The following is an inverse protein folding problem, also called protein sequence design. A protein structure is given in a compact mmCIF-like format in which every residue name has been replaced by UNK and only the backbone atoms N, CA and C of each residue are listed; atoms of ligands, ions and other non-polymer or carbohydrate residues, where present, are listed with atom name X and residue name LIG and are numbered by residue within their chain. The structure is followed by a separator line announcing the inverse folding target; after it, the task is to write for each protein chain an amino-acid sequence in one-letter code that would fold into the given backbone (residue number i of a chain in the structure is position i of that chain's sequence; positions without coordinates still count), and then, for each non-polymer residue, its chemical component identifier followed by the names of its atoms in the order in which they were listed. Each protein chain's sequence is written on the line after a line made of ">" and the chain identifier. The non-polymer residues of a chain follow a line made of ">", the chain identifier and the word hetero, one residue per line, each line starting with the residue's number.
data_IF_781327081823
#
_entry.id   IF_781327081823
#
_cell.length_a   1.000
_cell.length_b   1.000
_cell.length_c   1.000
_cell.angle_alpha   90.00
_cell.angle_beta   90.00
_cell.angle_gamma   90.00
#
_symmetry.space_group_name_H-M   'P 1'
#
loop_
_entity.id
_entity.type
_entity.pdbx_description
1 polymer ?
#
# COMPACT_ATOMS: atom_id res chain seq x y z
N UNK A 1 16.67 -87.18 -2.61
CA UNK A 1 16.38 -88.15 -3.96
C UNK A 1 15.64 -86.85 -4.85
N UNK A 2 16.06 -86.82 -6.08
CA UNK A 2 16.10 -86.56 -7.43
C UNK A 2 16.21 -84.54 -7.47
N UNK A 3 17.29 -84.16 -8.33
CA UNK A 3 17.94 -83.67 -9.80
C UNK A 3 16.55 -82.95 -10.58
N UNK A 4 17.15 -81.96 -10.70
CA UNK A 4 16.61 -81.20 -11.75
C UNK A 4 16.82 -80.15 -12.14
N UNK A 5 17.98 -79.93 -13.18
CA UNK A 5 18.91 -78.39 -13.26
C UNK A 5 17.91 -78.08 -14.62
N UNK A 6 17.93 -76.72 -14.49
CA UNK A 6 17.70 -76.19 -15.99
C UNK A 6 18.14 -74.80 -16.38
N UNK A 7 19.16 -74.70 -17.19
CA UNK A 7 19.73 -73.51 -17.67
C UNK A 7 18.99 -73.18 -18.69
N UNK A 8 18.60 -71.76 -18.13
CA UNK A 8 17.95 -70.86 -18.88
C UNK A 8 19.31 -69.82 -19.45
N UNK A 9 19.41 -69.64 -20.74
CA UNK A 9 20.29 -68.50 -21.43
C UNK A 9 19.44 -67.33 -21.47
N UNK A 10 20.50 -66.38 -21.10
CA UNK A 10 20.10 -65.09 -20.93
C UNK A 10 20.23 -64.27 -22.29
N UNK A 11 19.34 -64.08 -23.26
CA UNK A 11 19.44 -63.43 -24.26
C UNK A 11 19.64 -61.90 -23.65
N UNK A 12 20.64 -61.06 -23.73
CA UNK A 12 20.76 -59.37 -23.22
C UNK A 12 19.90 -59.01 -24.21
N UNK A 13 18.75 -58.06 -24.00
CA UNK A 13 18.28 -56.86 -24.31
C UNK A 13 18.79 -55.74 -24.50
N UNK A 14 19.55 -55.18 -25.17
CA UNK A 14 20.00 -53.99 -25.73
C UNK A 14 18.91 -52.90 -25.54
N UNK A 15 18.57 -52.17 -24.68
CA UNK A 15 17.58 -50.80 -24.78
C UNK A 15 17.68 -50.22 -25.95
N UNK A 16 17.52 -49.09 -26.70
CA UNK A 16 18.07 -48.03 -27.46
C UNK A 16 18.14 -47.10 -26.42
N UNK A 17 19.17 -46.53 -26.29
CA UNK A 17 19.36 -44.63 -25.64
C UNK A 17 18.69 -43.87 -26.47
N UNK A 18 17.12 -43.67 -26.31
CA UNK A 18 16.60 -42.48 -26.74
C UNK A 18 16.39 -41.33 -25.45
N UNK A 19 17.76 -40.55 -25.21
CA UNK A 19 17.01 -39.33 -24.39
C UNK A 19 17.37 -38.24 -25.09
N UNK A 20 16.73 -37.79 -25.73
CA UNK A 20 16.37 -36.39 -26.40
C UNK A 20 15.14 -36.24 -25.41
N UNK A 21 16.10 -35.33 -24.28
CA UNK A 21 15.20 -34.37 -23.21
C UNK A 21 14.40 -33.06 -24.05
N UNK A 22 13.40 -33.68 -24.96
CA UNK A 22 12.22 -32.53 -24.91
C UNK A 22 12.10 -31.69 -23.99
N UNK A 23 12.70 -30.27 -23.44
CA UNK A 23 12.74 -29.41 -23.09
C UNK A 23 11.23 -29.07 -23.32
N UNK A 24 10.12 -29.01 -22.86
CA UNK A 24 8.68 -28.22 -23.14
C UNK A 24 8.50 -27.02 -22.78
N UNK A 25 8.92 -26.60 -23.82
CA UNK A 25 8.76 -24.70 -23.25
C UNK A 25 7.38 -24.98 -22.83
N UNK A 26 7.71 -24.47 -21.53
CA UNK A 26 6.33 -24.00 -21.17
C UNK A 26 5.72 -22.68 -21.80
N UNK A 27 3.92 -22.97 -22.18
CA UNK A 27 3.44 -22.01 -23.06
C UNK A 27 3.70 -20.55 -22.27
N UNK A 28 3.97 -19.14 -23.07
CA UNK A 28 3.85 -18.39 -22.32
C UNK A 28 2.22 -17.86 -22.18
N UNK A 29 2.62 -17.62 -20.79
CA UNK A 29 0.61 -17.42 -20.25
C UNK A 29 0.72 -15.63 -20.52
N UNK A 30 -0.61 -15.79 -20.76
CA UNK A 30 -1.01 -14.15 -21.20
C UNK A 30 -2.11 -13.68 -19.77
N UNK A 31 -1.86 -12.92 -19.39
CA UNK A 31 -2.88 -11.52 -18.58
C UNK A 31 -2.76 -10.30 -19.16
N UNK A 32 -4.89 -10.27 -19.00
CA UNK A 32 -4.99 -8.88 -19.68
C UNK A 32 -4.73 -8.17 -18.18
N UNK A 33 -4.69 -6.72 -18.11
CA UNK A 33 -4.55 -5.92 -16.88
C UNK A 33 -6.23 -5.61 -16.98
N UNK A 34 -7.01 -5.34 -16.07
CA UNK A 34 -7.93 -4.34 -15.70
C UNK A 34 -8.27 -3.12 -15.48
N UNK A 35 -7.31 -3.00 -14.78
CA UNK A 35 -6.73 -1.28 -14.43
C UNK A 35 -5.28 -0.99 -14.04
N UNK A 36 -4.74 -0.10 -14.31
CA UNK A 36 -3.46 0.49 -13.97
C UNK A 36 -3.42 1.80 -13.27
N UNK A 37 -2.59 1.76 -12.60
CA UNK A 37 -2.49 3.20 -11.56
C UNK A 37 -1.45 4.27 -12.56
N UNK A 38 -1.34 5.54 -12.06
CA UNK A 38 -0.85 6.38 -12.35
C UNK A 38 0.86 6.09 -12.58
N UNK A 39 1.38 5.77 -11.22
CA UNK A 39 2.65 5.85 -11.63
C UNK A 39 2.79 4.46 -12.24
N UNK A 40 2.30 3.62 -12.21
CA UNK A 40 2.36 1.82 -13.16
C UNK A 40 2.61 2.51 -14.33
N UNK A 41 1.49 3.29 -14.48
CA UNK A 41 1.80 3.87 -16.21
C UNK A 41 2.54 4.37 -16.56
N UNK A 42 3.73 5.66 -15.55
CA UNK A 42 4.89 6.09 -16.02
C UNK A 42 5.94 5.28 -15.97
N UNK A 43 5.81 3.91 -15.54
CA UNK A 43 6.74 2.69 -15.24
C UNK A 43 7.10 2.49 -16.10
N UNK A 44 6.07 1.90 -17.28
CA UNK A 44 5.60 1.11 -18.46
C UNK A 44 5.77 1.44 -19.45
N UNK A 45 5.16 2.96 -19.16
CA UNK A 45 5.09 4.07 -20.43
C UNK A 45 6.49 4.22 -21.14
N UNK A 46 7.53 3.76 -20.80
CA UNK A 46 8.70 4.64 -22.34
C UNK A 46 9.85 2.27 -22.48
N UNK A 47 10.23 2.59 -23.34
CA UNK A 47 10.99 1.33 -23.80
C UNK A 47 11.63 0.83 -22.24
N UNK A 48 11.46 -0.25 -21.00
CA UNK A 48 12.09 -0.30 -20.10
C UNK A 48 12.32 -1.27 -19.95
N UNK A 49 13.27 -1.47 -19.74
CA UNK A 49 14.09 -2.97 -19.13
C UNK A 49 13.71 -2.47 -17.57
N UNK A 50 14.45 -4.37 -16.92
CA UNK A 50 13.85 -4.44 -15.57
C UNK A 50 14.17 -5.73 -14.79
N UNK A 51 14.11 -5.94 -13.83
CA UNK A 51 13.89 -6.98 -12.87
C UNK A 51 12.96 -7.39 -12.28
N UNK A 52 12.14 -8.76 -11.83
CA UNK A 52 11.17 -8.79 -10.81
C UNK A 52 12.05 -8.45 -9.35
N UNK A 53 11.59 -7.41 -8.61
CA UNK A 53 12.59 -6.93 -7.18
C UNK A 53 11.97 -8.27 -6.05
N UNK A 54 10.37 -8.16 -5.91
CA UNK A 54 10.03 -9.30 -5.26
C UNK A 54 8.58 -9.77 -5.43
N UNK A 55 8.54 -11.58 -5.24
CA UNK A 55 7.14 -12.28 -5.77
C UNK A 55 6.58 -12.84 -4.41
N UNK A 56 5.14 -12.14 -3.99
CA UNK A 56 4.47 -12.83 -3.08
C UNK A 56 3.43 -13.89 -3.36
N UNK A 57 2.45 -14.03 -3.18
CA UNK A 57 1.62 -15.22 -3.53
C UNK A 57 0.66 -14.59 -4.31
N UNK A 58 0.21 -13.20 -4.30
CA UNK A 58 -1.05 -12.59 -5.10
C UNK A 58 -0.15 -11.15 -5.50
N UNK A 59 0.97 -10.55 -5.77
CA UNK A 59 1.68 -9.67 -6.02
C UNK A 59 3.16 -9.81 -6.44
N UNK A 60 3.68 -9.04 -7.20
CA UNK A 60 5.01 -8.81 -7.23
C UNK A 60 5.00 -7.59 -7.88
N UNK A 61 6.42 -7.20 -7.41
CA UNK A 61 7.10 -5.98 -7.28
C UNK A 61 7.82 -6.13 -8.55
N UNK A 62 7.70 -4.87 -9.44
CA UNK A 62 8.61 -4.63 -10.55
C UNK A 62 9.85 -3.53 -10.55
N UNK A 63 10.67 -3.64 -10.39
CA UNK A 63 11.94 -3.05 -10.56
C UNK A 63 12.03 -2.56 -12.27
N UNK A 64 12.00 -1.02 -12.61
CA UNK A 64 12.59 -0.22 -13.99
C UNK A 64 12.90 0.35 -14.00
N UNK A 65 13.88 0.75 -15.17
CA UNK A 65 14.85 1.88 -15.58
C UNK A 65 14.10 2.86 -15.21
N UNK A 66 13.08 3.02 -15.70
CA UNK A 66 11.78 4.01 -15.16
C UNK A 66 11.59 4.51 -13.78
N UNK A 67 11.19 3.38 -13.32
CA UNK A 67 10.80 3.59 -12.00
C UNK A 67 9.73 2.31 -11.29
N UNK A 68 9.24 2.17 -10.27
CA UNK A 68 8.77 0.73 -9.94
C UNK A 68 7.22 0.89 -10.26
N UNK A 69 6.96 -0.85 -10.52
CA UNK A 69 5.50 -0.88 -10.03
C UNK A 69 5.13 -2.51 -9.67
N UNK A 70 3.57 -2.31 -9.31
CA UNK A 70 3.51 -3.96 -8.42
C UNK A 70 2.08 -4.44 -9.40
N UNK A 71 2.24 -5.56 -9.74
CA UNK A 71 1.54 -6.57 -10.55
C UNK A 71 1.17 -7.31 -9.39
N UNK A 72 -0.89 -7.03 -9.57
CA UNK A 72 -1.59 -7.78 -8.45
C UNK A 72 -2.66 -8.31 -9.17
N UNK A 73 -2.97 -9.63 -8.15
CA UNK A 73 -4.78 -9.69 -8.51
C UNK A 73 -5.18 -8.57 -8.27
N UNK A 74 -6.45 -8.74 -8.55
CA UNK A 74 -7.52 -7.96 -8.82
C UNK A 74 -7.96 -7.44 -7.17
N UNK A 75 -8.23 -8.72 -6.22
CA UNK A 75 -8.73 -8.56 -5.22
C UNK A 75 -7.93 -7.96 -4.37
N UNK A 76 -6.69 -7.25 -4.35
CA UNK A 76 -6.15 -6.72 -3.61
C UNK A 76 -6.04 -5.53 -3.87
N UNK A 77 -7.04 -4.59 -4.63
CA UNK A 77 -7.32 -3.60 -5.06
C UNK A 77 -6.45 -2.67 -5.86
N UNK A 78 -6.90 -1.61 -6.41
CA UNK A 78 -6.06 -0.65 -7.42
C UNK A 78 -5.32 -0.27 -6.58
N UNK A 79 -4.69 0.69 -7.13
CA UNK A 79 -3.93 1.96 -6.49
C UNK A 79 -2.62 2.44 -7.30
N UNK A 80 -1.63 3.64 -6.97
CA UNK A 80 -0.93 4.13 -7.96
C UNK A 80 0.01 3.37 -8.57
N UNK A 81 0.46 2.98 -8.09
CA UNK A 81 1.45 1.30 -8.53
C UNK A 81 1.37 0.53 -9.18
N UNK A 82 0.21 -0.13 -9.05
CA UNK A 82 -0.81 -1.29 -9.03
C UNK A 82 -1.07 -1.56 -10.77
N UNK A 83 -0.96 -2.93 -11.04
CA UNK A 83 -1.26 -3.05 -11.98
C UNK A 83 -2.32 -4.72 -11.99
N UNK A 84 -3.49 -4.28 -11.91
CA UNK A 84 -4.62 -5.16 -11.66
C UNK A 84 -5.14 -6.00 -12.52
N UNK A 85 -4.59 -7.70 -12.47
CA UNK A 85 -4.94 -8.44 -12.99
C UNK A 85 -5.93 -9.56 -12.84
N UNK A 86 -7.05 -10.29 -13.13
CA UNK A 86 -7.34 -11.98 -13.23
C UNK A 86 -6.42 -12.65 -12.87
N UNK A 87 -6.05 -12.67 -11.67
CA UNK A 87 -4.99 -14.24 -11.08
C UNK A 87 -6.08 -15.64 -11.49
N UNK A 88 -5.59 -16.22 -12.11
CA UNK A 88 -6.35 -17.69 -12.02
C UNK A 88 -5.92 -19.02 -10.54
N UNK A 89 -4.79 -18.07 -10.08
CA UNK A 89 -3.67 -19.04 -8.71
C UNK A 89 -3.13 -17.90 -8.36
N UNK A 90 -1.38 -18.48 -7.97
CA UNK A 90 -0.87 -18.16 -6.96
C UNK A 90 0.09 -16.74 -8.68
N UNK A 91 1.27 -15.85 -7.79
CA UNK A 91 2.16 -15.33 -8.89
C UNK A 91 3.81 -15.80 -8.55
N UNK A 92 3.48 -17.51 -8.47
CA UNK A 92 4.81 -18.43 -8.25
C UNK A 92 5.07 -18.95 -9.66
N UNK A 93 4.76 -18.41 -11.25
CA UNK A 93 4.68 -18.97 -11.84
C UNK A 93 6.26 -17.68 -12.61
N UNK A 94 6.52 -17.00 -11.67
CA UNK A 94 7.75 -15.82 -12.12
C UNK A 94 8.43 -15.90 -10.73
N UNK A 95 10.14 -16.40 -10.67
CA UNK A 95 11.00 -15.94 -10.00
C UNK A 95 11.51 -14.63 -9.86
N UNK A 96 12.04 -14.46 -8.33
CA UNK A 96 12.98 -13.20 -8.34
C UNK A 96 14.06 -12.85 -9.25
N UNK A 97 14.02 -11.72 -9.45
CA UNK A 97 15.21 -11.16 -10.68
C UNK A 97 15.37 -11.92 -12.54
N UNK A 98 14.12 -12.23 -12.00
CA UNK A 98 13.50 -12.44 -13.70
C UNK A 98 13.20 -11.29 -14.76
N UNK A 99 14.28 -11.31 -15.54
CA UNK A 99 14.00 -10.43 -16.81
C UNK A 99 12.55 -9.55 -16.54
N UNK A 100 12.45 -8.26 -17.19
CA UNK A 100 11.00 -7.83 -17.37
C UNK A 100 11.43 -6.67 -18.55
N UNK A 101 10.86 -7.33 -19.16
CA UNK A 101 11.26 -6.43 -20.78
C UNK A 101 9.94 -5.83 -21.13
N UNK A 102 9.67 -4.11 -21.16
CA UNK A 102 8.22 -3.33 -21.87
C UNK A 102 8.36 -3.88 -23.35
N UNK A 103 6.98 -4.55 -23.63
CA UNK A 103 6.56 -4.31 -25.26
C UNK A 103 5.54 -3.62 -25.45
N UNK A 104 5.18 -3.30 -26.55
CA UNK A 104 4.18 -2.82 -27.15
C UNK A 104 3.15 -3.50 -26.72
N UNK A 105 2.17 -2.54 -25.70
CA UNK A 105 1.13 -2.26 -25.46
C UNK A 105 1.03 -3.30 -23.81
N UNK A 106 2.01 -3.65 -23.38
CA UNK A 106 2.45 -4.46 -22.32
C UNK A 106 4.02 -4.67 -21.83
N UNK A 107 4.25 -5.48 -21.50
CA UNK A 107 5.42 -6.31 -20.70
C UNK A 107 5.41 -7.40 -20.89
N UNK A 108 6.25 -8.19 -20.96
CA UNK A 108 7.10 -9.62 -20.76
C UNK A 108 8.17 -10.05 -19.29
N UNK A 109 7.32 -10.66 -18.56
CA UNK A 109 9.07 -10.97 -17.50
C UNK A 109 9.06 -12.60 -18.18
N UNK A 110 10.59 -12.76 -18.18
CA UNK A 110 10.97 -13.69 -18.78
C UNK A 110 10.43 -14.24 -19.40
N UNK A 111 10.53 -15.80 -20.41
CA UNK A 111 10.20 -16.05 -21.39
C UNK A 111 8.27 -16.82 -20.89
N UNK A 112 7.75 -16.44 -19.57
CA UNK A 112 6.69 -17.08 -18.82
C UNK A 112 5.27 -16.10 -18.83
N UNK A 113 5.74 -15.04 -18.48
CA UNK A 113 4.19 -14.27 -18.47
C UNK A 113 4.42 -13.12 -19.63
N UNK A 114 3.16 -12.93 -20.08
CA UNK A 114 2.95 -11.88 -20.72
C UNK A 114 1.95 -10.98 -20.21
N UNK A 115 1.70 -9.50 -19.72
CA UNK A 115 1.25 -9.27 -19.33
C UNK A 115 0.46 -7.53 -20.20
N UNK A 116 -0.44 -7.77 -20.91
CA UNK A 116 -1.01 -6.86 -21.84
C UNK A 116 -2.02 -6.10 -21.02
N UNK A 117 -1.66 -4.87 -21.24
CA UNK A 117 -2.19 -2.78 -20.90
C UNK A 117 -3.21 -2.11 -21.11
N UNK A 118 -2.83 -2.91 -22.55
CA UNK A 118 -4.01 -1.56 -23.91
C UNK A 118 -5.59 -1.79 -23.19
N UNK A 119 -6.24 -2.18 -22.43
CA UNK A 119 -7.30 -2.54 -22.68
C UNK A 119 -7.72 -2.06 -20.85
N UNK A 120 -6.63 -1.82 -20.40
CA UNK A 120 -6.74 -1.55 -18.77
C UNK A 120 -7.16 0.30 -18.17
N UNK A 121 -8.27 0.16 -17.90
CA UNK A 121 -8.80 1.68 -17.38
C UNK A 121 -7.43 1.98 -16.21
N UNK A 122 -7.27 3.42 -16.83
CA UNK A 122 -6.35 4.72 -15.60
C UNK A 122 -6.92 4.66 -14.43
N UNK A 123 -6.51 4.18 -13.31
CA UNK A 123 -7.02 4.28 -11.73
C UNK A 123 -6.19 5.70 -11.63
N UNK A 124 -7.24 6.22 -10.91
CA UNK A 124 -6.54 7.47 -10.31
C UNK A 124 -7.45 8.01 -8.81
N UNK A 125 -6.55 8.23 -7.98
CA UNK A 125 -7.72 8.66 -6.62
C UNK A 125 -8.86 9.45 -6.91
N UNK A 126 -9.93 9.07 -6.18
CA UNK A 126 -11.11 9.70 -6.39
C UNK A 126 -11.47 10.97 -5.66
N UNK A 127 -12.06 11.90 -6.58
CA UNK A 127 -12.46 13.35 -5.81
C UNK A 127 -13.36 13.33 -4.83
N UNK A 128 -13.65 13.29 -3.68
CA UNK A 128 -15.11 13.55 -3.01
C UNK A 128 -15.31 14.99 -2.11
N UNK A 129 -16.43 15.36 -2.41
CA UNK A 129 -17.34 16.36 -1.81
C UNK A 129 -17.47 16.25 -0.04
N UNK A 130 -17.29 16.62 0.68
CA UNK A 130 -17.58 16.45 2.18
C UNK A 130 -17.50 18.14 3.13
N UNK A 131 -18.28 18.20 4.08
CA UNK A 131 -18.36 18.89 5.31
C UNK A 131 -18.18 18.25 6.23
N UNK A 132 -17.45 19.61 7.09
CA UNK A 132 -17.28 19.34 8.58
C UNK A 132 -18.77 18.69 9.15
N UNK A 133 -19.07 18.74 9.03
CA UNK A 133 -20.68 17.77 9.44
C UNK A 133 -20.85 16.29 8.95
N UNK A 134 -20.27 16.33 7.67
CA UNK A 134 -20.30 14.94 7.71
C UNK A 134 -19.06 13.97 8.10
N UNK A 135 -18.02 15.27 8.44
CA UNK A 135 -16.95 14.48 8.52
C UNK A 135 -16.56 13.97 10.26
N UNK A 136 -17.31 14.80 11.54
CA UNK A 136 -17.84 14.59 12.71
C UNK A 136 -18.92 13.64 12.71
N UNK A 137 -19.55 13.40 11.83
CA UNK A 137 -20.89 12.07 11.94
C UNK A 137 -19.76 10.55 11.43
N UNK A 138 -18.88 10.90 10.51
CA UNK A 138 -18.07 9.44 10.39
C UNK A 138 -16.83 9.06 10.98
N UNK A 139 -16.51 10.22 11.68
CA UNK A 139 -15.18 9.66 12.84
C UNK A 139 -16.32 9.35 14.01
N UNK A 140 -17.27 9.98 14.75
CA UNK A 140 -18.49 9.12 15.70
C UNK A 140 -18.60 8.15 15.46
N UNK A 141 -19.15 7.64 13.90
CA UNK A 141 -19.52 6.01 13.83
C UNK A 141 -18.29 5.24 13.63
N UNK A 142 -17.22 6.09 12.86
CA UNK A 142 -16.07 5.03 13.07
C UNK A 142 -15.35 4.22 14.37
N UNK A 143 -14.83 5.23 15.16
CA UNK A 143 -14.35 5.15 16.47
C UNK A 143 -14.78 4.09 17.51
N UNK A 144 -16.39 3.88 17.57
CA UNK A 144 -16.81 2.34 18.10
C UNK A 144 -16.66 1.43 17.31
N UNK A 145 -16.35 1.07 16.00
CA UNK A 145 -16.02 0.11 15.39
C UNK A 145 -14.60 -0.39 15.36
N UNK A 146 -13.25 0.54 15.43
CA UNK A 146 -11.91 0.17 15.79
C UNK A 146 -11.62 -0.11 17.03
N UNK A 147 -12.37 0.74 17.79
CA UNK A 147 -11.52 -0.01 20.14
C UNK A 147 -11.22 -1.63 19.62
N UNK A 148 -12.64 -1.96 19.32
CA UNK A 148 -12.04 -3.75 19.75
C UNK A 148 -11.31 -4.14 18.62
N UNK A 149 -11.15 -3.74 17.65
CA UNK A 149 -10.56 -4.51 16.46
C UNK A 149 -8.81 -4.15 16.08
N UNK A 150 -8.28 -3.13 17.19
CA UNK A 150 -7.24 -2.34 16.65
C UNK A 150 -6.18 -3.31 17.34
N UNK A 151 -5.30 -3.72 16.06
CA UNK A 151 -4.18 -5.05 16.73
C UNK A 151 -3.16 -4.13 17.73
N UNK A 152 -2.68 -5.05 18.33
CA UNK A 152 -1.69 -4.85 19.59
C UNK A 152 -0.47 -3.89 18.80
N UNK A 153 0.15 -4.82 17.44
CA UNK A 153 1.58 -4.73 16.36
C UNK A 153 1.26 -3.29 15.92
N UNK A 154 2.28 -2.59 15.29
CA UNK A 154 1.72 -1.30 14.70
C UNK A 154 1.72 0.20 15.69
N UNK A 155 1.25 1.53 15.03
CA UNK A 155 0.79 2.93 15.41
C UNK A 155 -0.94 3.25 15.57
N UNK A 156 -1.69 1.83 15.40
CA UNK A 156 -3.55 2.30 15.39
C UNK A 156 -3.50 2.30 16.88
N UNK A 157 -2.92 1.94 17.78
CA UNK A 157 -3.20 2.30 19.26
C UNK A 157 -2.60 3.64 19.86
N UNK A 158 -2.01 4.41 19.02
CA UNK A 158 -1.87 5.87 19.17
C UNK A 158 -3.23 6.56 19.18
N UNK A 159 -4.23 6.30 18.61
CA UNK A 159 -5.24 7.01 17.65
C UNK A 159 -6.50 6.35 18.34
N UNK A 160 -6.74 5.36 18.90
CA UNK A 160 -7.68 4.28 19.35
C UNK A 160 -6.77 3.41 20.67
N UNK A 161 -6.57 4.04 21.74
CA UNK A 161 -5.81 3.24 22.75
C UNK A 161 -7.12 2.46 23.70
N UNK A 162 -7.09 1.33 24.02
CA UNK A 162 -7.51 0.36 25.14
C UNK A 162 -7.73 0.54 26.21
N UNK A 163 -6.20 1.16 26.44
CA UNK A 163 -6.46 1.59 28.26
C UNK A 163 -5.27 2.63 28.03
N UNK A 164 -5.51 3.29 29.19
CA UNK A 164 -4.04 4.40 29.41
C UNK A 164 -3.09 3.83 30.27
N UNK A 165 -3.21 2.30 30.28
CA UNK A 165 -2.20 1.83 31.15
C UNK A 165 -1.27 0.53 29.84
N UNK A 166 -1.86 0.65 28.78
CA UNK A 166 -1.55 -0.88 27.53
C UNK A 166 -0.81 0.63 26.82
N UNK A 167 0.59 0.43 26.96
CA UNK A 167 1.28 1.37 25.87
C UNK A 167 1.64 0.58 24.42
N UNK A 168 0.99 -0.16 23.99
CA UNK A 168 1.04 -0.85 22.76
C UNK A 168 2.45 -1.87 22.24
N UNK A 169 2.90 -1.57 21.42
CA UNK A 169 3.40 -2.26 20.43
C UNK A 169 5.09 -1.10 20.87
N UNK A 170 6.30 -1.66 20.39
CA UNK A 170 7.44 -1.03 20.99
C UNK A 170 7.70 0.29 19.57
N UNK A 171 6.99 -0.05 18.50
CA UNK A 171 6.91 1.19 17.51
C UNK A 171 5.78 2.51 18.18
N UNK A 172 3.95 2.34 18.63
CA UNK A 172 3.86 3.17 19.48
C UNK A 172 4.26 4.30 20.24
N UNK A 173 5.24 3.01 21.34
CA UNK A 173 5.54 3.98 22.28
C UNK A 173 6.62 4.88 21.61
N UNK A 174 7.69 4.41 20.33
CA UNK A 174 8.49 5.16 19.68
C UNK A 174 7.66 6.65 19.44
N UNK A 175 6.82 6.03 18.24
CA UNK A 175 6.43 7.16 17.94
C UNK A 175 4.97 7.85 18.26
N UNK A 176 4.95 7.59 19.64
CA UNK A 176 3.66 8.46 20.46
C UNK A 176 3.99 9.69 20.10
N UNK A 177 5.04 10.36 21.19
CA UNK A 177 5.10 11.64 21.40
C UNK A 177 5.59 12.15 19.82
N UNK A 178 6.08 11.86 18.70
CA UNK A 178 6.02 12.31 17.54
C UNK A 178 5.14 12.91 17.13
N UNK A 179 3.86 12.01 17.19
CA UNK A 179 2.44 11.84 16.73
C UNK A 179 1.75 13.16 17.30
N UNK A 180 1.83 12.83 18.45
CA UNK A 180 1.28 14.19 19.58
C UNK A 180 1.84 15.62 18.57
N UNK A 181 3.39 15.61 18.90
CA UNK A 181 4.06 16.86 18.11
C UNK A 181 3.20 17.47 17.19
N UNK A 182 2.83 16.26 16.27
CA UNK A 182 2.53 15.93 14.45
C UNK A 182 1.27 16.84 14.70
N UNK A 183 0.44 16.05 15.71
CA UNK A 183 -1.16 16.87 15.94
C UNK A 183 -0.92 17.90 16.71
N UNK A 184 -0.02 18.70 17.10
CA UNK A 184 -0.32 20.16 17.66
C UNK A 184 0.31 20.81 16.87
N UNK A 185 0.83 20.31 16.05
CA UNK A 185 1.59 21.19 14.62
C UNK A 185 0.69 21.75 13.57
N UNK A 186 -0.40 20.49 13.17
CA UNK A 186 -1.71 20.45 12.20
C UNK A 186 -2.16 21.26 12.89
N UNK A 187 -2.51 20.97 13.96
CA UNK A 187 -3.44 22.37 14.70
C UNK A 187 -3.39 23.46 14.52
N UNK A 188 -2.33 23.96 14.59
CA UNK A 188 -1.60 25.43 14.60
C UNK A 188 -1.78 25.46 13.17
N UNK A 189 -1.43 24.52 12.34
CA UNK A 189 -1.39 25.24 10.96
C UNK A 189 -2.64 25.32 9.92
N UNK A 190 -3.59 24.81 10.51
CA UNK A 190 -5.19 24.58 10.39
C UNK A 190 -5.78 26.01 11.05
N UNK A 191 -5.99 26.13 12.11
CA UNK A 191 -6.21 27.35 13.21
C UNK A 191 -5.57 28.58 12.21
N UNK A 192 -4.61 28.52 12.32
CA UNK A 192 -3.83 30.26 11.62
C UNK A 192 -3.75 29.90 10.42
N UNK A 193 -4.14 29.31 9.54
CA UNK A 193 -3.97 28.99 8.17
C UNK A 193 -2.59 29.84 7.51
N UNK A 194 -2.02 29.18 8.10
CA UNK A 194 -0.35 29.48 8.03
C UNK A 194 0.48 28.41 7.54
N UNK A 195 1.82 28.01 7.45
CA UNK A 195 2.52 27.02 7.42
C UNK A 195 3.68 26.95 7.71
N UNK A 196 4.64 25.84 8.46
CA UNK A 196 5.77 26.03 9.00
C UNK A 196 6.47 25.18 8.60
N UNK A 197 7.48 24.79 8.56
CA UNK A 197 7.95 23.34 8.59
C UNK A 197 7.70 22.08 9.77
N UNK A 198 7.36 20.91 9.36
CA UNK A 198 6.66 20.06 10.63
C UNK A 198 8.16 19.74 11.33
N UNK A 199 7.72 19.05 13.25
CA UNK A 199 8.90 19.12 13.71
C UNK A 199 9.69 18.08 13.60
N UNK A 200 10.78 18.60 13.55
CA UNK A 200 12.42 17.32 13.17
C UNK A 200 11.93 15.84 13.93
N UNK A 201 11.38 15.81 14.80
CA UNK A 201 10.72 14.48 14.75
C UNK A 201 10.42 13.47 13.80
N UNK A 202 9.50 13.88 13.22
CA UNK A 202 8.25 13.52 12.08
C UNK A 202 9.78 12.34 11.27
N UNK A 203 10.86 12.89 11.18
CA UNK A 203 12.14 12.08 10.32
C UNK A 203 12.20 10.51 11.02
N UNK A 204 11.63 10.23 12.38
CA UNK A 204 11.82 9.33 13.38
C UNK A 204 11.02 8.10 12.96
N UNK A 205 9.91 8.62 12.20
CA UNK A 205 9.00 7.75 11.62
C UNK A 205 9.28 6.64 10.79
N UNK A 206 10.25 7.29 9.59
CA UNK A 206 10.40 6.90 8.42
C UNK A 206 11.63 5.71 8.77
N UNK A 207 10.81 4.42 8.39
CA UNK A 207 11.10 3.42 8.66
C UNK A 207 11.01 2.72 10.27
N UNK A 208 10.34 2.85 10.63
CA UNK A 208 10.08 2.50 12.38
C UNK A 208 9.19 1.64 11.95
N UNK A 209 9.39 0.44 12.29
CA UNK A 209 9.16 -0.86 12.57
C UNK A 209 9.02 -2.13 11.77
N UNK A 210 9.01 -3.18 11.85
CA UNK A 210 9.22 -4.14 11.09
C UNK A 210 8.58 -4.27 9.50
N UNK A 211 9.09 -4.92 8.64
CA UNK A 211 8.59 -5.48 7.39
C UNK A 211 8.57 -4.51 6.30
N UNK A 212 8.09 -4.72 4.84
CA UNK A 212 8.83 -4.00 3.92
C UNK A 212 8.02 -2.94 3.69
N UNK A 213 6.98 -2.54 4.45
CA UNK A 213 6.20 -1.11 4.41
C UNK A 213 6.16 -1.19 5.77
N UNK A 214 7.30 -0.36 6.95
CA UNK A 214 7.10 -0.26 8.12
C UNK A 214 6.13 0.84 9.02
N UNK A 215 5.68 0.80 9.98
CA UNK A 215 4.44 1.11 10.69
C UNK A 215 4.82 2.64 10.49
N UNK A 216 5.92 3.15 10.59
CA UNK A 216 6.19 4.88 10.47
C UNK A 216 5.65 5.47 8.88
N UNK A 217 6.35 4.77 8.38
CA UNK A 217 5.73 5.18 6.56
C UNK A 217 4.72 4.98 6.34
N UNK A 218 3.60 3.95 6.93
CA UNK A 218 2.10 3.43 6.56
C UNK A 218 1.67 4.62 7.02
N UNK A 219 2.02 5.12 8.42
CA UNK A 219 1.20 6.45 8.94
C UNK A 219 0.85 7.40 8.28
N UNK A 220 2.20 8.00 7.82
CA UNK A 220 3.14 9.04 6.73
C UNK A 220 2.59 9.05 5.58
N UNK A 221 2.20 7.57 5.43
CA UNK A 221 0.82 7.68 3.65
C UNK A 221 0.04 8.11 4.25
N UNK A 222 -0.97 7.92 4.85
CA UNK A 222 -2.34 8.27 5.47
C UNK A 222 -2.43 9.77 6.13
N UNK A 223 -1.28 10.05 6.65
CA UNK A 223 -1.29 11.51 6.77
C UNK A 223 -1.39 12.41 5.69
N UNK A 224 -0.36 12.21 4.86
CA UNK A 224 0.06 12.82 3.56
C UNK A 224 -1.17 12.45 2.69
N UNK A 225 -1.98 11.74 2.67
CA UNK A 225 -3.36 11.58 1.74
C UNK A 225 -4.33 12.38 2.38
N UNK A 226 -4.52 12.32 3.36
CA UNK A 226 -5.69 13.26 3.84
C UNK A 226 -5.11 14.75 3.99
N UNK A 227 -3.95 15.18 3.69
CA UNK A 227 -3.72 16.70 3.90
C UNK A 227 -3.73 16.71 2.73
N UNK A 228 -3.63 16.30 0.79
CA UNK A 228 -3.75 16.15 -0.11
C UNK A 228 -5.30 16.94 -0.37
N UNK A 229 -6.42 15.74 0.10
CA UNK A 229 -7.03 15.71 0.12
C UNK A 229 -7.85 16.99 0.39
N UNK A 230 -7.54 17.50 1.88
CA UNK A 230 -7.68 18.72 2.18
C UNK A 230 -7.44 19.65 2.05
N UNK A 231 -6.72 19.58 0.59
CA UNK A 231 -6.20 20.74 -0.50
C UNK A 231 -5.03 21.34 0.42
N UNK A 232 -4.10 20.64 1.18
CA UNK A 232 -3.08 21.72 2.17
C UNK A 232 -2.06 20.96 1.05
N UNK A 233 -1.56 21.43 0.59
CA UNK A 233 -0.35 21.28 -0.43
C UNK A 233 1.11 21.44 0.13
N UNK A 234 0.58 23.00 0.19
CA UNK A 234 1.80 23.53 1.20
C UNK A 234 1.71 23.21 2.29
N UNK A 235 1.30 21.96 3.31
CA UNK A 235 1.51 21.06 4.03
C UNK A 235 2.49 20.01 3.75
N UNK A 236 1.61 19.10 2.85
CA UNK A 236 2.37 17.98 1.97
C UNK A 236 3.65 18.40 1.80
N UNK A 237 3.61 19.92 0.92
CA UNK A 237 5.38 20.23 0.84
C UNK A 237 6.15 20.56 1.64
N UNK A 238 5.75 20.65 3.08
CA UNK A 238 6.98 21.11 4.42
C UNK A 238 6.95 19.78 4.51
N UNK A 239 5.97 18.79 4.57
CA UNK A 239 6.24 17.04 4.96
C UNK A 239 7.35 16.78 4.38
N UNK A 240 7.45 16.29 3.15
CA UNK A 240 8.13 16.10 2.19
C UNK A 240 9.81 16.53 2.06
N UNK A 241 9.93 17.82 2.25
CA UNK A 241 11.17 18.70 2.57
C UNK A 241 11.93 18.24 3.54
N UNK A 242 11.03 17.73 5.12
CA UNK A 242 11.66 17.36 6.08
C UNK A 242 12.33 15.60 5.96
N UNK A 243 11.09 14.65 5.56
CA UNK A 243 11.25 13.39 5.00
C UNK A 243 12.12 12.99 3.74
N UNK A 244 12.17 13.93 3.04
CA UNK A 244 12.96 12.98 1.56
C UNK A 244 13.58 12.62 1.68
N UNK A 245 14.90 13.73 2.43
CA UNK A 245 16.29 13.19 3.15
C UNK A 245 16.06 11.98 3.62
N UNK A 246 15.73 11.58 4.71
CA UNK A 246 15.41 10.44 5.47
C UNK A 246 14.77 9.62 4.84
N UNK A 247 14.20 9.36 3.81
CA UNK A 247 13.45 8.21 2.94
C UNK A 247 14.52 7.56 2.05
N UNK A 248 15.55 8.02 1.77
CA UNK A 248 16.81 7.65 0.84
C UNK A 248 17.37 6.73 1.31
N UNK A 249 17.46 6.53 2.94
CA UNK A 249 18.58 5.11 3.53
C UNK A 249 17.81 4.63 4.23
N UNK A 250 16.52 5.68 5.10
CA UNK A 250 16.14 5.12 6.35
C UNK A 250 14.60 4.27 5.85
N UNK A 251 14.67 3.44 4.92
CA UNK A 251 13.16 2.87 4.57
C UNK A 251 13.78 2.39 2.96
N UNK A 252 12.55 1.05 3.02
CA UNK A 252 13.27 0.24 1.98
C UNK A 252 12.34 0.60 0.38
N UNK A 253 13.03 0.23 -0.47
CA UNK A 253 12.36 0.97 -1.69
C UNK A 253 10.91 0.64 -2.28
N UNK A 254 10.33 -0.56 -1.39
CA UNK A 254 8.98 -0.70 -1.57
C UNK A 254 7.96 0.42 -1.31
N UNK A 255 8.50 0.34 0.58
CA UNK A 255 8.08 1.25 1.10
C UNK A 255 7.97 3.00 0.66
N UNK A 256 9.46 3.43 0.12
CA UNK A 256 9.32 4.75 -0.53
C UNK A 256 8.72 4.86 -1.45
N UNK A 257 8.60 3.96 -2.46
CA UNK A 257 7.44 4.09 -2.96
C UNK A 257 5.84 4.34 -3.11
N UNK A 258 5.45 3.75 -2.14
CA UNK A 258 4.07 4.42 -1.28
C UNK A 258 3.90 5.48 -0.54
N UNK A 259 5.65 5.70 -0.07
CA UNK A 259 5.18 7.55 0.59
C UNK A 259 5.32 8.25 -0.36
N UNK A 260 6.02 8.21 -1.37
CA UNK A 260 6.48 8.96 -2.55
C UNK A 260 5.09 9.44 -3.01
N UNK A 261 4.19 8.32 -3.72
CA UNK A 261 2.64 8.17 -4.16
C UNK A 261 1.84 8.71 -3.28
N UNK A 262 2.09 8.74 -1.90
CA UNK A 262 1.09 9.78 -1.06
C UNK A 262 1.08 11.05 -0.98
N UNK A 263 2.62 11.82 -1.78
CA UNK A 263 3.32 13.10 -1.91
C UNK A 263 2.24 13.78 -3.00
N UNK A 264 1.78 12.61 -4.09
CA UNK A 264 1.07 13.31 -5.16
C UNK A 264 -0.40 12.81 -4.23
N UNK A 265 -0.57 12.86 -3.33
CA UNK A 265 -2.11 12.58 -2.50
C UNK A 265 -2.92 11.05 -3.30
N UNK A 266 -2.03 10.29 -3.70
CA UNK A 266 -2.42 8.59 -4.03
C UNK A 266 -2.26 7.60 -2.82
N UNK A 267 -2.85 6.64 -3.03
CA UNK A 267 -2.49 5.73 -2.17
C UNK A 267 -3.82 4.22 -2.29
N UNK A 268 -3.32 3.71 -2.02
CA UNK A 268 -4.33 2.09 -2.30
C UNK A 268 -6.08 2.22 -2.51
N UNK A 269 -6.61 2.04 -3.31
CA UNK A 269 -7.96 2.07 -3.17
C UNK A 269 -8.62 2.17 -2.06
N UNK A 270 -8.64 1.13 -1.36
CA UNK A 270 -8.98 0.82 0.02
C UNK A 270 -8.67 1.80 1.06
N UNK A 271 -7.70 2.40 1.31
CA UNK A 271 -7.59 3.51 2.00
C UNK A 271 -8.74 4.64 1.29
N UNK A 272 -8.18 5.18 -0.07
CA UNK A 272 -9.26 6.29 -0.46
C UNK A 272 -10.52 6.21 -0.32
N UNK A 273 -11.37 4.50 -0.44
CA UNK A 273 -12.53 4.33 0.30
C UNK A 273 -12.68 4.40 1.27
N UNK A 274 -11.98 3.74 1.94
CA UNK A 274 -12.14 4.33 3.66
C UNK A 274 -12.72 5.94 4.26
N UNK A 275 -11.44 6.72 3.73
CA UNK A 275 -11.25 7.71 4.08
C UNK A 275 -12.53 8.74 3.39
N UNK A 276 -12.77 8.03 2.14
CA UNK A 276 -14.16 9.04 1.66
C UNK A 276 -15.36 8.34 2.42
N UNK A 277 -15.65 7.17 3.14
CA UNK A 277 -16.92 6.94 4.14
C UNK A 277 -16.71 7.57 5.16
N UNK A 278 -15.52 7.63 5.81
CA UNK A 278 -15.86 9.04 6.82
C UNK A 278 -15.69 10.56 6.40
N UNK A 279 -14.99 10.66 5.48
CA UNK A 279 -15.54 12.47 4.97
C UNK A 279 -16.94 12.48 4.61
N UNK A 280 -17.25 11.62 3.97
CA UNK A 280 -19.42 11.56 3.53
C UNK A 280 -20.16 10.91 4.64
N UNK A 281 -19.38 10.53 5.63
CA UNK A 281 -20.72 10.60 6.78
C UNK A 281 -21.04 9.08 6.52
N UNK A 282 -20.79 8.15 5.40
CA UNK A 282 -21.49 7.17 5.47
C UNK A 282 -21.47 6.17 6.15
N UNK A 283 -21.91 5.92 7.45
CA UNK A 283 -21.67 4.42 8.11
C UNK A 283 -22.23 3.53 7.80
N UNK A 284 -23.24 3.48 6.63
CA UNK A 284 -23.56 2.27 6.33
C UNK A 284 -22.30 1.19 6.21
N UNK A 285 -21.48 1.79 5.11
CA UNK A 285 -20.18 0.77 4.14
C UNK A 285 -19.27 0.92 5.07
N UNK A 286 -18.85 2.09 6.51
CA UNK A 286 -17.84 1.50 7.49
C UNK A 286 -17.04 0.58 7.96
N UNK A 287 -18.32 -0.20 8.22
CA UNK A 287 -17.92 -1.71 9.02
C UNK A 287 -16.80 -2.25 7.64
N UNK A 288 -17.61 -2.26 6.38
CA UNK A 288 -17.22 -3.07 5.48
C UNK A 288 -15.63 -2.83 4.65
N UNK A 289 -15.64 -1.27 5.25
CA UNK A 289 -14.27 -0.27 4.76
C UNK A 289 -13.39 -1.05 5.58
N UNK A 290 -13.88 -1.09 7.13
CA UNK A 290 -12.83 -0.97 7.69
C UNK A 290 -11.87 -2.75 7.93
N UNK A 291 -13.44 -3.93 7.19
CA UNK A 291 -12.72 -4.94 6.86
C UNK A 291 -11.70 -5.31 6.17
N UNK A 292 -12.00 -4.11 5.02
CA UNK A 292 -11.13 -3.87 3.58
C UNK A 292 -9.53 -3.81 3.91
N UNK A 293 -9.60 -2.60 4.42
CA UNK A 293 -8.47 -2.28 5.22
C UNK A 293 -7.60 -2.71 5.79
N UNK A 294 -8.09 -3.66 6.74
CA UNK A 294 -7.63 -4.29 7.70
C UNK A 294 -6.89 -5.69 7.37
N UNK A 295 -7.39 -6.08 6.20
CA UNK A 295 -6.67 -7.51 5.44
C UNK A 295 -5.67 -6.53 4.55
N UNK A 296 -5.13 -5.32 4.61
CA UNK A 296 -4.06 -5.00 3.98
C UNK A 296 -2.72 -5.36 5.18
N UNK A 297 -2.10 -6.58 4.84
CA UNK A 297 -0.66 -6.25 5.05
C UNK A 297 -0.69 -7.13 6.95
N UNK A 298 -0.23 -7.17 7.85
CA UNK A 298 -0.37 -7.39 8.90
C UNK A 298 -0.86 -6.41 10.13
N UNK A 299 -0.36 -5.33 10.18
CA UNK A 299 -1.07 -3.90 10.67
C UNK A 299 -1.09 -2.29 9.55
N UNK A 300 -0.24 -2.94 8.67
CA UNK A 300 0.19 -1.26 7.45
C UNK A 300 -1.62 -1.15 7.15
N UNK A 301 -2.34 -1.65 6.64
CA UNK A 301 -3.97 -0.93 6.56
C UNK A 301 -4.32 -0.04 7.51
N UNK A 302 -3.80 -0.98 8.87
CA UNK A 302 -4.91 0.05 10.42
C UNK A 302 -3.30 1.10 10.72
N UNK A 303 -2.19 1.10 10.15
CA UNK A 303 -1.32 2.29 10.42
C UNK A 303 -1.48 3.44 9.70
N UNK A 304 -1.64 2.80 8.17
CA UNK A 304 -2.30 3.70 7.19
C UNK A 304 -3.80 4.78 7.73
N UNK A 305 -4.86 4.18 8.30
CA UNK A 305 -5.79 4.38 8.90
C UNK A 305 -5.74 5.87 10.33
N UNK A 306 -4.48 5.16 10.61
CA UNK A 306 -4.48 6.08 11.74
C UNK A 306 -3.73 7.51 11.88
N UNK A 307 -2.79 7.42 10.62
CA UNK A 307 -2.50 8.40 9.75
C UNK A 307 -3.41 9.57 9.31
N UNK A 308 -4.35 8.93 8.15
CA UNK A 308 -5.08 9.39 8.30
C UNK A 308 -6.15 10.10 9.37
N UNK A 309 -6.43 9.08 9.79
CA UNK A 309 -7.48 9.77 11.02
C UNK A 309 -6.90 10.76 11.88
N UNK A 310 -5.98 10.83 12.21
CA UNK A 310 -4.73 11.91 13.08
C UNK A 310 -5.08 13.22 12.60
N UNK A 311 -5.03 13.51 10.63
CA UNK A 311 -5.27 15.01 10.46
C UNK A 311 -6.97 15.08 10.40
N UNK A 312 -7.43 13.81 9.94
CA UNK A 312 -9.36 13.98 10.34
C UNK A 312 -9.47 14.40 11.43
N UNK A 313 -9.25 13.85 12.53
CA UNK A 313 -9.73 14.68 14.12
C UNK A 313 -9.19 16.33 14.12
N UNK A 314 -7.99 16.61 13.51
CA UNK A 314 -7.70 17.60 13.44
C UNK A 314 -8.64 18.56 12.61
N UNK A 315 -8.66 18.33 11.35
CA UNK A 315 -9.70 18.86 10.76
C UNK A 315 -11.08 19.11 11.09
N UNK A 316 -11.41 18.38 11.85
CA UNK A 316 -12.82 18.25 12.75
C UNK A 316 -13.13 19.54 13.89
N UNK A 317 -12.05 19.65 14.79
CA UNK A 317 -11.30 20.80 15.71
C UNK A 317 -11.14 21.70 15.46
N UNK A 318 -11.39 22.34 13.90
CA UNK A 318 -10.57 23.51 13.53
C UNK A 318 -11.55 24.08 13.27
N UNK A 319 -12.39 23.31 12.49
CA UNK A 319 -13.57 24.05 11.71
C UNK A 319 -14.63 24.30 12.76
N UNK A 320 -14.90 23.62 13.74
CA UNK A 320 -15.66 23.62 14.99
C UNK A 320 -15.37 24.89 15.63
N UNK A 321 -14.40 24.92 15.67
CA UNK A 321 -13.50 26.74 16.93
C UNK A 321 -13.77 27.90 15.59
N UNK A 322 -13.50 27.58 15.04
CA UNK A 322 -14.19 28.44 13.34
C UNK A 322 -15.64 29.10 14.12
N UNK A 323 -16.85 28.11 13.72
CA UNK A 323 -18.60 28.51 14.38
C UNK A 323 -18.30 29.25 15.42
N UNK A 324 -17.93 28.47 16.26
CA UNK A 324 -18.15 29.29 17.78
C UNK A 324 -17.12 30.45 17.76
N UNK A 325 -16.56 31.10 17.25
CA UNK A 325 -16.11 32.72 17.28
C UNK A 325 -17.09 33.20 16.32
N UNK A 326 -17.83 32.56 15.65
CA UNK A 326 -18.44 33.34 14.34
C UNK A 326 -20.11 33.90 15.50
N UNK A 327 -20.50 32.81 16.24
CA UNK A 327 -21.99 32.92 16.80
C UNK A 327 -21.39 33.90 18.04
N UNK A 328 -20.31 34.15 18.44
CA UNK A 328 -19.92 34.81 19.40
C UNK A 328 -20.14 36.95 19.14
N UNK A 329 -19.79 36.76 17.91
CA UNK A 329 -19.87 37.98 17.43
C UNK A 329 -21.32 38.92 16.41
N UNK A 330 -22.10 37.75 16.58
CA UNK A 330 -23.43 38.21 16.06
C UNK A 330 -24.43 38.47 17.27
#
# INVERSE_FOLDING_TARGET
>A
TGIGSNQRTETAFVRPRNGHGVSSARAVQTLSAVSIGTQAVRAIGSSSRGRVAAVFNRSLYLELDSGWCCLVGKQLGAGPVNICVWLPGRMDIVTRNAAVDTVDQGFVIGNRLHVATASASVWTAPIVEWSEETLIRGLAALDPLCLDRVPIAGLSRIVWPRSSVDPGSFESCAAMPVVASLADWLQRMFERDSWELPPGGITKLVGLGPGLTPSGDDFLVGMLVVLSLAGRFDLVAAVDQVIRPALAGGTGPISRLHVVAALDGESSERLHAMVNAVLVGDHNVLASRLVSISQVGHCSGWDTLAGAVTVLRVLARTNCSAMTTRRDVS
#
